data_IF_664365450271
#
_entry.id   IF_664365450271
#
_cell.length_a   1.000
_cell.length_b   1.000
_cell.length_c   1.000
_cell.angle_alpha   90.00
_cell.angle_beta   90.00
_cell.angle_gamma   90.00
#
_symmetry.space_group_name_H-M   'P 1'
#
loop_
_entity.id
_entity.type
_entity.pdbx_description
1 polymer ?
#
# COMPACT_ATOMS: atom_id res chain seq x y z
N UNK A 1 -56.31 25.01 -11.66
CA UNK A 1 -55.42 24.01 -11.21
C UNK A 1 -55.37 23.78 -12.76
N UNK A 2 -53.81 24.46 -13.12
CA UNK A 2 -53.69 24.24 -14.94
C UNK A 2 -53.16 22.90 -14.59
N UNK A 3 -52.94 21.84 -15.43
CA UNK A 3 -52.20 20.40 -15.65
C UNK A 3 -50.57 20.73 -15.46
N UNK A 4 -50.51 21.71 -16.29
CA UNK A 4 -48.89 22.40 -16.27
C UNK A 4 -48.29 22.22 -15.08
N UNK A 5 -48.54 22.77 -13.95
CA UNK A 5 -48.13 23.60 -12.72
C UNK A 5 -48.11 22.00 -12.06
N UNK A 6 -48.63 21.09 -12.25
CA UNK A 6 -48.32 19.66 -11.69
C UNK A 6 -47.05 19.03 -12.15
N UNK A 7 -46.98 19.12 -13.33
CA UNK A 7 -45.70 18.71 -14.17
C UNK A 7 -44.59 19.14 -13.75
N UNK A 8 -44.71 20.56 -13.87
CA UNK A 8 -43.18 21.10 -13.13
C UNK A 8 -43.07 20.75 -11.58
N UNK A 9 -43.69 20.61 -11.20
CA UNK A 9 -43.41 19.98 -9.68
C UNK A 9 -42.80 18.83 -10.02
N UNK A 10 -43.12 17.91 -10.40
CA UNK A 10 -42.53 16.72 -10.71
C UNK A 10 -41.23 16.55 -11.30
N UNK A 11 -41.02 17.27 -11.45
CA UNK A 11 -39.44 17.12 -12.53
C UNK A 11 -38.19 17.77 -11.66
N UNK A 12 -38.59 18.62 -10.75
CA UNK A 12 -37.94 19.35 -9.75
C UNK A 12 -37.58 18.57 -8.45
N UNK A 13 -38.23 16.93 -7.85
CA UNK A 13 -37.97 16.30 -6.93
C UNK A 13 -37.08 15.96 -7.37
N UNK A 14 -37.18 14.92 -8.62
CA UNK A 14 -36.32 14.02 -9.36
C UNK A 14 -34.56 14.09 -9.06
N UNK A 15 -34.14 14.92 -9.23
CA UNK A 15 -32.91 16.10 -9.00
C UNK A 15 -32.05 16.24 -7.70
N UNK A 16 -33.10 16.09 -6.81
CA UNK A 16 -32.75 16.45 -5.62
C UNK A 16 -32.02 15.32 -4.67
N UNK A 17 -32.11 13.71 -5.76
CA UNK A 17 -31.68 12.49 -4.89
C UNK A 17 -30.03 11.81 -5.39
N UNK A 18 -29.78 12.90 -6.19
CA UNK A 18 -27.84 12.90 -6.75
C UNK A 18 -27.27 13.00 -6.02
N UNK A 19 -27.27 13.21 -4.64
CA UNK A 19 -25.98 14.06 -3.60
C UNK A 19 -25.41 13.16 -3.24
N UNK A 20 -25.48 11.98 -3.33
CA UNK A 20 -24.55 10.76 -2.68
C UNK A 20 -23.59 10.11 -4.06
N UNK A 21 -23.53 11.02 -4.86
CA UNK A 21 -22.06 10.35 -5.71
C UNK A 21 -21.01 10.05 -4.53
N UNK A 22 -20.31 9.14 -4.55
CA UNK A 22 -19.00 8.86 -3.83
C UNK A 22 -17.91 9.71 -4.23
N UNK A 23 -17.82 10.48 -3.01
CA UNK A 23 -16.46 11.38 -3.06
C UNK A 23 -15.39 10.93 -3.10
N UNK A 24 -14.62 10.75 -3.92
CA UNK A 24 -12.86 10.51 -3.70
C UNK A 24 -12.10 11.15 -3.20
N UNK A 25 -11.41 10.88 -1.93
CA UNK A 25 -10.80 11.25 -0.78
C UNK A 25 -9.50 11.17 -1.07
N UNK A 26 -8.80 11.39 -0.25
CA UNK A 26 -6.77 11.39 -0.54
C UNK A 26 -6.83 9.69 -0.25
N UNK A 27 -7.60 9.64 0.87
CA UNK A 27 -7.07 7.89 0.93
C UNK A 27 -7.73 7.14 -0.18
N UNK A 28 -8.05 7.57 -1.56
CA UNK A 28 -8.92 7.09 -2.25
C UNK A 28 -7.62 6.13 -2.87
N UNK A 29 -7.07 5.00 -3.41
CA UNK A 29 -6.07 4.01 -3.95
C UNK A 29 -6.57 3.99 -5.32
N UNK A 30 -5.75 4.71 -6.24
CA UNK A 30 -5.97 4.99 -7.48
C UNK A 30 -4.84 3.84 -7.82
N UNK A 31 -4.12 3.60 -7.64
CA UNK A 31 -3.04 2.62 -8.26
C UNK A 31 -2.57 1.32 -7.23
N UNK A 32 -2.76 0.34 -7.65
CA UNK A 32 -1.38 -0.81 -6.92
C UNK A 32 -0.70 -0.69 -7.46
N UNK A 33 0.56 0.21 -6.90
CA UNK A 33 2.21 -0.37 -6.74
C UNK A 33 2.80 -1.42 -6.57
N UNK A 34 2.82 -2.49 -6.83
CA UNK A 34 3.86 -3.59 -6.13
C UNK A 34 5.36 -2.89 -6.04
N UNK A 35 5.46 -2.95 -4.51
CA UNK A 35 7.22 -2.23 -4.44
C UNK A 35 7.71 -3.58 -3.90
N UNK A 36 8.54 -3.88 -3.94
CA UNK A 36 10.01 -4.38 -3.30
C UNK A 36 10.24 -4.35 -2.18
N UNK A 37 9.84 -5.36 -0.67
CA UNK A 37 10.69 -4.50 0.39
C UNK A 37 12.40 -3.98 0.11
N UNK A 38 12.70 -2.97 0.24
CA UNK A 38 13.81 -2.74 0.11
C UNK A 38 15.10 -3.09 0.96
N UNK A 39 14.92 -3.95 2.20
CA UNK A 39 16.09 -4.67 2.75
C UNK A 39 16.08 -5.71 1.89
N UNK A 40 14.88 -6.37 1.61
CA UNK A 40 15.33 -7.38 0.86
C UNK A 40 15.94 -7.67 -0.56
N UNK A 41 15.95 -6.36 -1.30
CA UNK A 41 16.56 -5.75 -2.46
C UNK A 41 17.58 -5.35 -1.94
N UNK A 42 17.99 -4.60 -1.20
CA UNK A 42 19.27 -4.71 -0.31
C UNK A 42 20.06 -5.56 -0.49
N UNK A 43 19.79 -6.67 0.22
CA UNK A 43 20.51 -7.90 0.47
C UNK A 43 21.01 -8.72 -0.77
N UNK A 44 20.04 -8.72 -1.52
CA UNK A 44 20.47 -9.62 -2.81
C UNK A 44 21.31 -8.52 -3.57
N UNK A 45 21.38 -7.14 -3.68
CA UNK A 45 21.90 -6.72 -4.36
C UNK A 45 23.82 -6.45 -4.37
N UNK A 46 23.66 -6.80 -2.88
CA UNK A 46 25.11 -7.13 -1.84
C UNK A 46 25.22 -8.62 -2.40
N UNK A 47 24.63 -9.39 -3.10
CA UNK A 47 25.14 -10.61 -3.18
C UNK A 47 25.18 -11.42 -1.83
N UNK A 48 23.83 -11.58 -1.32
CA UNK A 48 23.39 -12.61 -0.20
C UNK A 48 21.86 -13.14 -0.63
N UNK A 49 21.98 -14.04 0.16
CA UNK A 49 20.16 -14.76 -0.13
C UNK A 49 19.47 -14.14 1.19
N UNK A 50 18.28 -14.81 1.02
CA UNK A 50 17.10 -14.71 1.84
C UNK A 50 16.71 -15.82 2.45
N UNK A 51 16.76 -15.75 3.75
CA UNK A 51 16.61 -16.87 4.64
C UNK A 51 15.32 -16.47 5.44
N UNK A 52 14.02 -17.03 5.37
CA UNK A 52 13.04 -16.56 6.31
C UNK A 52 13.02 -17.81 7.39
N UNK A 53 13.11 -17.73 8.84
CA UNK A 53 12.64 -18.39 10.00
C UNK A 53 11.56 -17.83 10.52
N UNK A 54 10.49 -19.10 11.28
CA UNK A 54 9.92 -18.62 12.50
C UNK A 54 10.81 -18.84 13.72
N UNK A 55 10.96 -18.01 14.21
CA UNK A 55 11.57 -17.63 15.93
C UNK A 55 10.73 -17.13 16.89
N UNK A 56 10.32 -17.95 17.74
CA UNK A 56 9.44 -17.07 18.89
C UNK A 56 7.74 -17.16 18.60
N UNK A 57 7.44 -17.76 18.13
CA UNK A 57 6.31 -17.16 16.74
C UNK A 57 6.26 -16.19 15.85
N UNK A 58 7.23 -15.56 15.43
CA UNK A 58 7.92 -14.50 14.79
C UNK A 58 8.46 -15.23 13.43
N UNK A 59 7.92 -14.58 12.25
CA UNK A 59 8.59 -14.74 10.84
C UNK A 59 9.96 -13.64 10.58
N UNK A 60 10.77 -13.90 10.66
CA UNK A 60 12.17 -13.52 10.42
C UNK A 60 12.68 -13.49 9.79
N UNK A 61 13.12 -12.69 8.50
CA UNK A 61 13.81 -12.62 7.57
C UNK A 61 15.56 -12.15 7.70
N UNK A 62 16.31 -13.10 7.39
CA UNK A 62 17.37 -12.66 7.69
C UNK A 62 18.44 -12.60 5.57
N UNK A 63 19.23 -11.53 6.12
CA UNK A 63 19.92 -11.71 5.12
C UNK A 63 21.39 -12.64 5.25
N UNK A 64 21.65 -13.75 4.51
CA UNK A 64 22.96 -14.54 4.55
C UNK A 64 23.56 -13.70 3.93
N UNK A 65 24.87 -13.25 3.57
CA UNK A 65 25.64 -12.46 2.93
C UNK A 65 26.42 -13.28 2.24
N UNK A 66 27.24 -12.93 1.49
CA UNK A 66 28.20 -13.72 0.68
C UNK A 66 28.99 -14.29 1.47
N UNK A 67 29.19 -14.27 2.42
CA UNK A 67 30.94 -14.36 3.28
C UNK A 67 30.31 -15.34 4.55
N UNK A 68 28.80 -15.64 4.74
CA UNK A 68 28.19 -16.39 5.23
C UNK A 68 27.41 -15.94 6.18
N UNK A 69 27.88 -14.96 6.78
CA UNK A 69 27.15 -14.23 7.89
C UNK A 69 25.95 -13.68 7.85
N UNK A 70 24.88 -14.30 8.72
CA UNK A 70 23.41 -14.25 9.19
C UNK A 70 23.15 -12.65 9.81
N UNK A 71 22.11 -12.08 9.25
CA UNK A 71 21.76 -10.51 10.23
C UNK A 71 20.33 -10.64 9.54
N UNK A 72 20.39 -9.72 10.32
CA UNK A 72 18.15 -9.70 9.89
C UNK A 72 18.47 -8.19 9.08
N UNK A 73 17.20 -8.65 8.20
CA UNK A 73 17.82 -7.95 6.88
C UNK A 73 17.32 -6.23 6.71
N UNK A 74 16.18 -6.06 7.76
CA UNK A 74 16.36 -4.34 8.13
C UNK A 74 17.80 -3.73 8.60
N UNK A 75 18.28 -4.62 9.57
CA UNK A 75 19.23 -4.45 10.62
C UNK A 75 20.34 -3.44 9.94
N UNK A 76 20.53 -5.16 8.70
CA UNK A 76 21.76 -5.13 7.87
C UNK A 76 21.40 -3.71 6.77
N UNK A 77 20.16 -3.71 6.32
CA UNK A 77 19.93 -2.38 5.38
C UNK A 77 20.05 -1.04 6.42
N UNK A 78 19.68 -0.77 7.37
CA UNK A 78 19.78 0.02 8.28
C UNK A 78 21.36 0.63 8.21
N UNK A 79 22.04 -0.45 8.65
CA UNK A 79 23.51 0.05 9.04
C UNK A 79 24.46 0.22 8.21
N UNK A 80 24.21 -0.26 7.14
CA UNK A 80 24.71 -0.23 5.39
C UNK A 80 24.18 1.43 4.74
N UNK A 81 22.84 1.57 4.91
CA UNK A 81 22.37 2.53 3.98
C UNK A 81 21.67 3.78 4.46
N UNK A 82 21.73 3.33 6.39
CA UNK A 82 21.50 5.24 7.21
C UNK A 82 22.77 6.19 6.98
N UNK A 83 23.96 5.69 6.49
CA UNK A 83 25.39 6.59 5.80
C UNK A 83 25.23 7.30 4.73
N UNK A 84 24.12 7.41 3.80
CA UNK A 84 24.04 8.15 2.44
C UNK A 84 23.20 9.27 2.82
#
# INVERSE_FOLDING_TARGET
MNKTTLLLASVAGATLLAGCARQENEYTVKEYVSMANPAAVFCVKQGGELETVTENDQRITYCVTKNGEKVEQWEYFRQNHDQQ
#
